data_IF_650583322116
#
_entry.id   IF_650583322116
#
_cell.length_a   1.000
_cell.length_b   1.000
_cell.length_c   1.000
_cell.angle_alpha   90.00
_cell.angle_beta   90.00
_cell.angle_gamma   90.00
#
_symmetry.space_group_name_H-M   'P 1'
#
loop_
_entity.id
_entity.type
_entity.pdbx_description
1 polymer ?
#
# COMPACT_ATOMS: atom_id res chain seq x y z
N UNK A 1 17.64 -5.51 -3.65
CA UNK A 1 16.71 -4.78 -3.78
C UNK A 1 16.75 -3.37 -3.51
N UNK A 2 16.83 -2.80 -4.54
CA UNK A 2 16.79 -1.34 -4.22
C UNK A 2 15.77 -0.44 -4.08
N UNK A 3 15.53 -0.09 -2.31
CA UNK A 3 14.45 0.62 -2.18
C UNK A 3 14.25 2.14 -2.15
N UNK A 4 13.63 2.61 -2.83
CA UNK A 4 13.86 4.24 -2.96
C UNK A 4 13.47 4.91 -2.23
N UNK A 5 12.59 4.55 -1.27
CA UNK A 5 11.63 5.38 -0.30
C UNK A 5 10.44 4.40 0.75
N UNK A 6 9.67 5.27 1.91
CA UNK A 6 8.40 4.46 1.73
C UNK A 6 7.43 5.66 0.81
N UNK A 7 6.88 5.49 0.62
CA UNK A 7 5.76 5.93 -0.43
C UNK A 7 4.23 5.42 -0.09
N UNK A 8 3.94 4.35 0.78
CA UNK A 8 2.32 4.10 1.13
C UNK A 8 2.21 3.67 2.60
N UNK A 9 1.21 4.19 3.12
CA UNK A 9 0.51 3.47 4.44
C UNK A 9 -0.81 3.16 4.49
N UNK A 10 -0.84 1.76 5.25
CA UNK A 10 -2.65 1.18 4.80
C UNK A 10 -2.56 0.93 5.87
N UNK A 11 -4.09 1.28 6.39
CA UNK A 11 -5.23 1.32 7.83
C UNK A 11 -6.60 0.62 7.52
N UNK A 12 -6.37 -0.81 7.71
CA UNK A 12 -8.24 -1.15 7.60
C UNK A 12 -8.32 -1.39 8.85
N UNK A 13 -9.69 -0.87 8.85
CA UNK A 13 -10.09 -0.45 9.87
C UNK A 13 -11.79 -0.97 10.12
N UNK A 14 -12.59 -1.35 10.86
CA UNK A 14 -13.95 -1.36 11.19
C UNK A 14 -14.60 0.08 11.22
N UNK A 15 -13.70 1.03 10.88
CA UNK A 15 -14.37 2.55 11.31
C UNK A 15 -13.58 3.23 10.11
N UNK A 16 -13.98 2.62 9.04
CA UNK A 16 -13.57 3.30 8.12
C UNK A 16 -13.45 4.34 7.09
N UNK A 17 -15.29 4.87 7.52
CA UNK A 17 -16.02 5.98 7.11
C UNK A 17 -15.90 7.07 8.01
N UNK A 18 -15.55 7.05 9.40
CA UNK A 18 -14.84 8.12 10.48
C UNK A 18 -13.12 7.98 10.38
N UNK A 19 -12.53 7.50 9.72
CA UNK A 19 -10.83 7.92 9.20
C UNK A 19 -11.38 8.36 7.94
N UNK A 20 -12.07 8.10 7.49
CA UNK A 20 -11.80 8.87 5.94
C UNK A 20 -12.28 10.32 6.35
N UNK A 21 -13.41 11.23 7.00
CA UNK A 21 -13.78 11.82 7.28
C UNK A 21 -12.90 13.12 8.13
N UNK A 22 -11.90 11.76 9.11
CA UNK A 22 -11.09 12.70 9.64
C UNK A 22 -10.05 12.68 8.81
N UNK A 23 -9.50 12.10 8.16
CA UNK A 23 -8.03 12.56 6.90
C UNK A 23 -8.46 13.85 5.87
N UNK A 24 -9.81 14.05 5.65
CA UNK A 24 -9.84 14.52 4.88
C UNK A 24 -10.59 15.70 5.63
N UNK A 25 -11.09 15.92 6.77
CA UNK A 25 -11.55 17.41 7.78
C UNK A 25 -10.73 17.91 8.25
N UNK A 26 -9.91 17.01 9.05
CA UNK A 26 -9.00 17.61 10.00
C UNK A 26 -7.93 17.36 9.78
N UNK A 27 -7.24 16.44 8.66
CA UNK A 27 -5.71 16.71 8.02
C UNK A 27 -5.60 17.24 6.71
N UNK A 28 -7.13 17.75 6.54
CA UNK A 28 -7.23 18.40 5.00
C UNK A 28 -6.54 17.86 3.62
N UNK A 29 -6.68 16.36 4.16
CA UNK A 29 -5.91 16.08 2.42
C UNK A 29 -7.12 15.02 1.94
N UNK A 30 -6.40 15.19 0.21
CA UNK A 30 -7.06 15.56 -0.78
C UNK A 30 -7.34 14.15 -1.40
N UNK A 31 -8.51 13.37 -1.26
CA UNK A 31 -8.79 11.84 -1.77
C UNK A 31 -8.83 11.74 -3.11
N UNK A 32 -7.98 10.58 -3.87
CA UNK A 32 -8.06 10.12 -4.85
C UNK A 32 -8.70 9.17 -5.26
N UNK A 33 -9.06 9.17 -6.62
CA UNK A 33 -10.18 8.25 -7.26
C UNK A 33 -8.91 7.36 -7.63
N UNK A 34 -9.57 5.77 -6.81
CA UNK A 34 -9.12 4.61 -7.34
C UNK A 34 -9.81 3.85 -7.99
N UNK A 35 -9.27 2.84 -8.81
CA UNK A 35 -10.04 2.02 -10.05
C UNK A 35 -10.32 0.83 -8.79
N UNK A 36 -11.41 0.30 -8.45
CA UNK A 36 -11.20 -0.90 -7.63
C UNK A 36 -11.98 -0.69 -6.10
N UNK A 37 -12.96 -1.59 -5.36
CA UNK A 37 -13.55 -1.42 -4.46
C UNK A 37 -12.64 -1.39 -3.44
N UNK A 38 -12.68 -1.24 -2.17
CA UNK A 38 -12.20 -1.84 -0.80
C UNK A 38 -11.33 -0.45 0.15
N UNK A 39 -11.00 0.49 -0.59
CA UNK A 39 -10.06 1.41 0.11
C UNK A 39 -10.24 3.15 -0.55
N UNK A 40 -10.23 3.89 0.56
CA UNK A 40 -10.21 5.16 0.17
C UNK A 40 -8.52 5.76 0.23
N UNK A 41 -8.10 6.58 -0.59
CA UNK A 41 -6.54 6.47 -1.02
C UNK A 41 -6.48 8.29 -0.91
N UNK A 42 -6.06 8.40 0.09
CA UNK A 42 -5.07 10.07 0.35
C UNK A 42 -4.18 10.26 -0.14
N UNK A 43 -3.63 11.66 -1.17
CA UNK A 43 -1.95 11.84 -1.20
C UNK A 43 -1.88 12.96 0.21
N UNK A 44 -0.56 12.65 -0.11
CA UNK A 44 -0.15 13.33 1.48
C UNK A 44 1.06 14.41 0.04
N UNK A 45 1.80 15.54 1.25
CA UNK A 45 2.00 16.73 0.12
C UNK A 45 3.71 15.99 -0.64
N UNK A 46 4.06 14.90 0.32
CA UNK A 46 5.64 14.46 -0.31
C UNK A 46 5.58 13.43 -1.36
N UNK A 47 4.36 13.44 -1.89
CA UNK A 47 4.08 12.58 -2.99
C UNK A 47 3.86 10.89 -2.26
N UNK A 48 4.04 10.67 -1.19
CA UNK A 48 3.52 9.57 -0.43
C UNK A 48 1.78 9.33 -0.64
N UNK A 49 1.58 8.55 -0.01
CA UNK A 49 -0.46 7.90 -0.08
C UNK A 49 -0.33 7.81 1.58
N UNK A 50 -1.62 7.66 1.79
CA UNK A 50 -2.41 7.10 2.94
C UNK A 50 -3.91 6.03 2.61
N UNK A 51 -3.79 5.50 2.82
CA UNK A 51 -5.12 4.31 2.53
C UNK A 51 -6.01 3.90 3.62
N UNK A 52 -7.00 3.87 3.71
CA UNK A 52 -8.02 3.27 4.15
C UNK A 52 -9.30 2.34 3.61
N UNK A 53 -9.05 1.12 4.19
CA UNK A 53 -9.53 -0.02 3.88
C UNK A 53 -10.47 -0.94 5.19
N UNK A 54 -11.54 -1.38 4.94
CA UNK A 54 -12.75 -2.27 6.01
C UNK A 54 -11.61 -3.01 6.00
N UNK A 55 -11.88 -3.57 7.58
CA UNK A 55 -11.53 -4.95 7.82
C UNK A 55 -12.92 -6.02 8.34
N UNK A 56 -13.39 -6.32 7.38
CA UNK A 56 -14.61 -6.97 7.45
C UNK A 56 -15.15 -8.31 8.74
N UNK A 57 -14.14 -8.73 8.99
CA UNK A 57 -14.32 -9.92 9.93
C UNK A 57 -13.68 -10.00 11.59
N UNK A 58 -12.61 -9.13 11.78
CA UNK A 58 -12.20 -9.39 13.34
C UNK A 58 -11.96 -7.85 14.00
N UNK A 59 -12.48 -6.38 13.45
CA UNK A 59 -12.58 -5.56 13.99
C UNK A 59 -11.33 -4.89 14.56
N UNK A 60 -10.21 -5.89 13.92
CA UNK A 60 -9.13 -5.16 14.52
C UNK A 60 -8.11 -4.64 13.19
N UNK A 61 -7.70 -3.33 13.95
CA UNK A 61 -6.73 -2.57 12.76
C UNK A 61 -5.53 -2.78 12.27
N UNK A 62 -5.64 -3.30 11.35
CA UNK A 62 -4.25 -3.69 10.82
C UNK A 62 -3.41 -2.62 9.83
N UNK A 63 -1.67 -2.25 9.61
CA UNK A 63 -1.43 -1.43 9.08
C UNK A 63 -0.44 -2.13 8.32
N UNK A 64 -0.32 -1.54 6.86
CA UNK A 64 0.72 -2.00 5.94
C UNK A 64 1.59 -0.85 5.73
N UNK A 65 2.94 -0.87 5.21
CA UNK A 65 3.77 -0.26 4.98
C UNK A 65 4.10 -0.21 3.71
N UNK A 66 4.49 0.22 2.29
CA UNK A 66 4.84 -0.13 1.16
C UNK A 66 6.12 0.86 0.67
N UNK A 67 7.04 0.02 0.14
CA UNK A 67 8.55 0.52 0.04
C UNK A 67 8.52 0.46 -1.81
N UNK A 68 8.90 1.70 -2.33
CA UNK A 68 8.76 2.04 -3.27
C UNK A 68 10.46 1.08 -3.83
N UNK A 69 9.94 0.92 -4.84
CA UNK A 69 11.19 0.17 -6.04
C UNK A 69 10.76 0.71 -7.37
N UNK A 70 12.33 0.90 -7.97
CA UNK A 70 11.83 0.90 -9.46
C UNK A 70 11.89 -0.56 -10.58
N UNK A 71 12.27 -1.78 -9.79
CA UNK A 71 11.62 -2.79 -11.01
C UNK A 71 11.40 -3.66 -9.34
N UNK A 72 10.28 -3.73 -10.06
CA UNK A 72 9.14 -4.48 -9.09
C UNK A 72 9.27 -6.12 -9.40
N UNK A 73 9.60 -6.60 -10.60
CA UNK A 73 9.84 -7.85 -10.70
C UNK A 73 11.02 -8.55 -10.65
N UNK A 74 12.05 -7.26 -10.49
CA UNK A 74 13.19 -8.01 -10.05
C UNK A 74 13.15 -8.21 -8.56
N UNK A 75 12.57 -6.95 -8.31
CA UNK A 75 12.27 -6.95 -6.09
C UNK A 75 11.87 -8.45 -5.81
N UNK A 76 10.89 -9.04 -6.69
CA UNK A 76 10.14 -10.21 -6.42
C UNK A 76 11.09 -11.55 -6.42
N UNK A 77 11.46 -11.31 -7.97
CA UNK A 77 12.83 -12.38 -7.80
C UNK A 77 14.01 -12.72 -6.92
N UNK A 78 14.26 -11.40 -6.24
CA UNK A 78 15.21 -11.53 -5.30
C UNK A 78 14.27 -11.63 -4.18
N UNK A 79 13.34 -11.35 -3.67
CA UNK A 79 12.93 -12.01 -2.43
C UNK A 79 12.65 -13.14 -2.54
N UNK A 80 12.04 -14.11 -3.54
CA UNK A 80 12.11 -15.67 -3.71
C UNK A 80 13.04 -15.96 -3.58
N UNK A 81 14.47 -15.76 -4.41
CA UNK A 81 15.63 -16.14 -4.30
C UNK A 81 16.38 -16.46 -2.91
N UNK A 82 15.72 -15.56 -1.82
CA UNK A 82 16.18 -15.50 -0.31
C UNK A 82 15.67 -15.80 0.45
N UNK A 83 14.45 -16.82 0.06
CA UNK A 83 13.15 -17.19 0.90
C UNK A 83 12.69 -16.50 1.44
N UNK A 84 12.57 -15.48 1.14
CA UNK A 84 10.99 -14.26 1.53
C UNK A 84 9.73 -14.82 1.05
N UNK A 85 8.77 -15.16 2.08
CA UNK A 85 7.03 -15.21 1.57
C UNK A 85 6.83 -13.96 0.84
N UNK A 86 6.89 -13.88 -0.79
CA UNK A 86 6.12 -13.43 -1.35
C UNK A 86 5.32 -13.39 -2.19
N UNK A 87 4.21 -13.03 -2.73
CA UNK A 87 3.41 -12.81 -3.97
C UNK A 87 3.94 -13.03 -5.14
N UNK A 88 3.98 -14.13 -5.74
CA UNK A 88 4.52 -13.92 -7.45
C UNK A 88 4.14 -13.13 -8.56
N UNK A 89 2.86 -13.10 -8.40
CA UNK A 89 2.25 -12.25 -9.44
C UNK A 89 1.51 -10.68 -8.86
N UNK A 90 2.24 -9.64 -9.23
CA UNK A 90 1.88 -8.89 -8.96
C UNK A 90 0.21 -8.09 -9.32
N UNK A 91 -0.49 -7.46 -8.38
CA UNK A 91 -1.85 -6.98 -8.62
C UNK A 91 -1.26 -5.66 -9.12
N UNK A 92 -2.28 -4.89 -9.77
CA UNK A 92 -1.93 -3.57 -10.01
C UNK A 92 -3.53 -2.29 -9.99
N UNK A 93 -3.14 -1.75 -10.24
CA UNK A 93 -4.37 -0.03 -10.91
C UNK A 93 -3.64 0.79 -11.67
N UNK A 94 -4.77 1.85 -12.02
CA UNK A 94 -4.37 2.21 -12.80
C UNK A 94 -2.97 3.28 -13.10
N UNK A 95 -2.28 3.73 -11.28
CA UNK A 95 -1.49 4.01 -11.00
C UNK A 95 0.05 3.23 -10.82
N UNK A 96 -0.19 1.61 -10.48
CA UNK A 96 1.28 1.38 -10.30
C UNK A 96 0.97 -0.27 -9.78
N UNK A 97 2.19 -0.81 -9.77
CA UNK A 97 1.69 -2.15 -9.68
C UNK A 97 2.16 -2.67 -8.36
N UNK A 98 2.14 -3.67 -7.64
CA UNK A 98 2.46 -3.84 -6.09
C UNK A 98 2.33 -5.22 -5.70
N UNK A 99 2.81 -5.71 -4.50
CA UNK A 99 2.55 -7.35 -4.11
C UNK A 99 3.20 -6.88 -2.64
N UNK A 100 2.84 -8.10 -2.13
CA UNK A 100 2.96 -8.11 -0.60
C UNK A 100 4.35 -9.32 -0.15
N UNK A 101 4.78 -9.12 0.90
CA UNK A 101 5.70 -10.33 1.60
C UNK A 101 5.35 -10.24 2.73
N UNK A 102 6.19 -11.10 3.45
CA UNK A 102 6.41 -11.47 4.29
C UNK A 102 7.96 -11.22 5.19
N UNK A 103 8.03 -9.95 6.21
CA UNK A 103 9.40 -9.79 6.94
C UNK A 103 9.26 -11.07 7.92
N UNK A 104 10.60 -10.52 8.79
CA UNK A 104 10.90 -11.35 9.35
C UNK A 104 10.24 -11.40 10.84
N UNK A 105 9.77 -9.72 10.89
CA UNK A 105 8.53 -9.50 12.04
C UNK A 105 7.76 -10.35 12.03
N UNK A 106 6.98 -11.36 11.16
CA UNK A 106 6.54 -11.79 10.82
C UNK A 106 5.08 -11.01 10.12
N UNK A 107 5.06 -9.88 9.85
CA UNK A 107 4.44 -8.72 9.45
C UNK A 107 4.09 -8.75 7.86
N UNK A 108 2.96 -8.25 7.16
CA UNK A 108 2.96 -8.24 6.18
C UNK A 108 3.20 -6.69 5.07
N UNK A 109 3.97 -6.59 4.38
CA UNK A 109 4.24 -5.42 3.92
C UNK A 109 4.43 -4.84 2.28
N UNK A 110 4.35 -4.14 1.73
CA UNK A 110 4.37 -4.26 0.50
C UNK A 110 5.28 -2.98 -0.28
N UNK A 111 5.30 -4.26 -1.75
CA UNK A 111 6.20 -3.39 -2.46
C UNK A 111 5.64 -2.64 -3.73
N UNK A 112 6.12 -1.32 -4.05
CA UNK A 112 5.49 -0.78 -4.98
C UNK A 112 6.02 -0.25 -6.02
N UNK A 113 5.72 -0.44 -7.15
CA UNK A 113 6.26 0.59 -8.67
C UNK A 113 5.16 1.44 -9.18
N UNK A 114 5.25 2.67 -9.29
CA UNK A 114 4.49 3.72 -9.89
C UNK A 114 4.83 3.52 -11.37
N UNK A 115 3.25 3.35 -12.32
CA UNK A 115 3.39 2.96 -13.70
C UNK A 115 3.75 4.26 -14.16
N UNK A 116 4.56 4.47 -15.47
CA UNK A 116 4.66 5.64 -16.01
C UNK A 116 3.39 6.73 -16.41
N UNK A 117 4.00 7.66 -15.80
CA UNK A 117 2.61 8.48 -16.62
C UNK A 117 2.58 8.95 -18.08
N UNK A 118 1.30 8.53 -18.59
CA UNK A 118 1.16 8.74 -19.86
C UNK A 118 1.39 10.41 -20.14
#
# INVERSE_FOLDING_TARGET
>A
VKILGLCFVGSATPRRAEMSEFLSSVFELRQEALDGPGADFFALPDGSHFAVASTPETGETRRSVGFLVDDLDQAIAELAARGVPVDQEPAENLSMRYTHFVAPDGRLYELIEYKPAD
#
